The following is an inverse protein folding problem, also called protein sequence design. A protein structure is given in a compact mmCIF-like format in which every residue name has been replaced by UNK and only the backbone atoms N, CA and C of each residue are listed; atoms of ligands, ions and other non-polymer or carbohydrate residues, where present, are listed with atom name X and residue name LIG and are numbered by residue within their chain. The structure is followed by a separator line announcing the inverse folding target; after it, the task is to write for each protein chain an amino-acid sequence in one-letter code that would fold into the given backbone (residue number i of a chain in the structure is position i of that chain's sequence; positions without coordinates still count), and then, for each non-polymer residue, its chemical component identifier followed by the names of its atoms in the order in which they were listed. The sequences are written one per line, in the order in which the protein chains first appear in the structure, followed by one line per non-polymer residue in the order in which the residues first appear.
data_IF_469921410582
#
_entry.id   IF_469921410582
#
_cell.length_a   1.000
_cell.length_b   1.000
_cell.length_c   1.000
_cell.angle_alpha   90.00
_cell.angle_beta   90.00
_cell.angle_gamma   90.00
#
_symmetry.space_group_name_H-M   'P 1'
#
loop_
_entity.id
_entity.type
_entity.pdbx_description
1 polymer ?
#
# COMPACT_ATOMS: atom_id res chain seq x y z
N UNK A 1 -20.55 34.78 -89.39
CA UNK A 1 -19.92 34.89 -87.87
C UNK A 1 -19.80 33.39 -87.44
N UNK A 2 -18.78 33.19 -86.81
CA UNK A 2 -17.81 33.60 -86.17
C UNK A 2 -16.61 32.91 -85.97
N UNK A 3 -15.06 33.23 -86.35
CA UNK A 3 -13.99 32.99 -86.02
C UNK A 3 -13.82 32.05 -84.51
N UNK A 4 -13.51 31.01 -84.57
CA UNK A 4 -13.10 30.51 -83.75
C UNK A 4 -11.50 30.02 -83.55
N UNK A 5 -11.06 31.18 -82.38
CA UNK A 5 -9.56 30.88 -82.28
C UNK A 5 -8.87 30.28 -81.01
N UNK A 6 -8.42 28.74 -80.96
CA UNK A 6 -7.91 28.23 -80.34
C UNK A 6 -6.37 29.09 -80.20
N UNK A 7 -5.50 28.93 -79.26
CA UNK A 7 -5.51 28.27 -78.04
C UNK A 7 -5.20 29.26 -76.72
N UNK A 8 -5.01 28.58 -75.60
CA UNK A 8 -4.10 28.33 -74.75
C UNK A 8 -4.43 27.71 -72.98
N UNK A 9 -3.41 26.61 -73.73
CA UNK A 9 -3.44 25.24 -72.21
C UNK A 9 -2.88 26.29 -70.96
N UNK A 10 -4.09 26.39 -70.20
CA UNK A 10 -3.60 26.47 -68.29
C UNK A 10 -4.35 25.45 -67.64
N UNK A 11 -3.62 23.85 -67.65
CA UNK A 11 -3.95 23.27 -66.60
C UNK A 11 -4.01 23.29 -65.21
N UNK A 12 -5.23 23.52 -64.65
CA UNK A 12 -5.49 23.92 -63.52
C UNK A 12 -5.99 21.87 -62.67
N UNK A 13 -4.91 21.22 -62.16
CA UNK A 13 -4.51 20.33 -61.73
C UNK A 13 -5.74 19.96 -60.50
N UNK A 14 -6.22 19.10 -60.81
CA UNK A 14 -7.28 18.12 -59.63
C UNK A 14 -6.31 18.40 -58.32
N UNK A 15 -6.53 18.41 -57.22
CA UNK A 15 -6.10 17.88 -55.36
C UNK A 15 -7.35 17.48 -55.09
N UNK A 16 -8.47 16.77 -54.90
CA UNK A 16 -8.94 16.50 -53.77
C UNK A 16 -7.77 15.70 -52.86
N UNK A 17 -8.34 16.07 -51.77
CA UNK A 17 -7.53 15.18 -50.28
C UNK A 17 -6.76 16.36 -49.97
N UNK A 18 -6.51 16.43 -48.62
CA UNK A 18 -7.01 16.33 -47.36
C UNK A 18 -7.27 17.95 -46.41
N UNK A 19 -8.15 17.05 -45.82
CA UNK A 19 -8.76 18.01 -44.70
C UNK A 19 -6.96 17.85 -44.19
N UNK A 20 -6.45 19.07 -43.43
CA UNK A 20 -5.56 19.36 -42.77
C UNK A 20 -5.89 19.36 -41.30
N UNK A 21 -6.55 18.04 -41.06
CA UNK A 21 -6.45 18.28 -39.39
C UNK A 21 -5.20 18.67 -38.75
N UNK A 22 -5.39 19.62 -38.47
CA UNK A 22 -4.64 20.23 -37.35
C UNK A 22 -4.99 19.78 -36.09
N UNK A 23 -4.58 18.59 -36.13
CA UNK A 23 -3.82 18.48 -34.83
C UNK A 23 -2.96 19.30 -34.14
N UNK A 24 -3.98 20.03 -33.46
CA UNK A 24 -3.09 20.66 -32.29
C UNK A 24 -2.71 19.99 -31.29
N UNK A 25 -1.43 19.20 -31.89
CA UNK A 25 -0.73 18.92 -30.88
C UNK A 25 -0.47 20.09 -30.46
N UNK A 26 -0.83 20.39 -29.00
CA UNK A 26 -0.42 20.84 -27.88
C UNK A 26 1.28 21.30 -27.52
N UNK A 27 1.52 21.96 -27.18
CA UNK A 27 2.68 22.54 -27.62
C UNK A 27 3.69 21.41 -26.64
N UNK A 28 4.54 20.43 -27.74
CA UNK A 28 5.23 19.43 -27.13
C UNK A 28 5.91 19.73 -26.07
N UNK A 29 5.75 18.99 -24.98
CA UNK A 29 6.30 19.39 -23.66
C UNK A 29 7.68 19.59 -23.96
N UNK A 30 8.49 20.04 -22.90
CA UNK A 30 9.59 19.96 -23.06
C UNK A 30 10.03 18.54 -22.50
N UNK A 31 11.49 17.99 -23.67
CA UNK A 31 11.77 16.69 -23.34
C UNK A 31 12.42 16.34 -21.94
N UNK A 32 13.22 17.10 -21.38
CA UNK A 32 13.47 17.74 -20.37
C UNK A 32 13.20 17.30 -19.24
N UNK A 33 11.51 17.11 -18.93
CA UNK A 33 10.70 17.16 -17.86
C UNK A 33 11.28 15.89 -17.44
N UNK A 34 11.37 15.92 -16.09
CA UNK A 34 11.80 14.37 -15.36
C UNK A 34 11.27 13.48 -15.49
N UNK A 35 11.22 12.20 -15.14
CA UNK A 35 10.34 10.69 -15.20
C UNK A 35 9.39 11.29 -13.59
N UNK A 36 7.78 10.70 -13.70
CA UNK A 36 6.98 10.88 -11.97
C UNK A 36 6.89 12.78 -12.47
N UNK A 37 6.87 13.02 -13.51
CA UNK A 37 5.99 14.53 -13.53
C UNK A 37 4.89 14.83 -15.06
N UNK A 38 4.01 15.88 -14.80
CA UNK A 38 3.11 16.08 -15.64
C UNK A 38 3.73 17.24 -15.83
N UNK A 39 3.38 17.83 -17.61
CA UNK A 39 2.98 18.71 -18.38
C UNK A 39 2.46 19.61 -18.00
N UNK A 40 2.78 20.87 -17.07
CA UNK A 40 1.59 21.97 -17.24
C UNK A 40 1.94 23.04 -18.46
N UNK A 41 3.25 23.35 -19.12
CA UNK A 41 2.75 23.94 -20.40
C UNK A 41 4.27 23.60 -20.87
N UNK A 42 4.78 23.87 -22.47
CA UNK A 42 5.74 23.60 -23.18
C UNK A 42 6.67 23.31 -22.31
N UNK A 43 6.98 24.15 -21.19
CA UNK A 43 8.43 24.67 -20.78
C UNK A 43 8.47 24.33 -19.14
N UNK A 44 7.23 23.82 -18.72
CA UNK A 44 7.13 23.60 -17.31
C UNK A 44 6.14 22.42 -17.13
N UNK A 45 7.09 21.60 -15.75
CA UNK A 45 6.41 20.24 -15.84
C UNK A 45 5.91 20.41 -13.69
N UNK A 46 5.48 19.79 -13.76
CA UNK A 46 5.37 19.50 -11.93
C UNK A 46 4.92 17.82 -11.88
N UNK A 47 5.59 17.62 -11.03
CA UNK A 47 5.68 16.56 -10.11
C UNK A 47 4.36 15.54 -10.10
N UNK A 48 4.04 14.37 -10.43
CA UNK A 48 2.67 13.72 -9.52
C UNK A 48 2.62 13.50 -8.26
N UNK A 49 1.54 13.01 -7.90
CA UNK A 49 1.52 12.89 -6.73
C UNK A 49 2.11 11.94 -6.28
N UNK A 50 2.36 12.11 -4.85
CA UNK A 50 3.42 11.10 -4.45
C UNK A 50 5.27 11.76 -4.43
N UNK A 51 5.41 12.32 -5.32
CA UNK A 51 6.65 12.87 -5.65
C UNK A 51 6.99 14.43 -5.35
N UNK A 52 7.96 14.38 -4.82
CA UNK A 52 8.50 16.11 -4.10
C UNK A 52 9.26 16.52 -5.29
N UNK A 53 9.33 17.55 -5.48
CA UNK A 53 8.75 18.55 -4.11
C UNK A 53 7.30 18.57 -5.09
N UNK A 54 6.23 18.65 -4.49
CA UNK A 54 4.92 19.00 -4.66
C UNK A 54 4.81 20.57 -4.54
N UNK A 55 3.68 20.71 -5.70
CA UNK A 55 2.92 22.11 -6.35
C UNK A 55 4.44 23.06 -7.03
N UNK A 56 5.64 22.13 -7.24
CA UNK A 56 6.72 23.04 -7.60
C UNK A 56 6.62 22.75 -9.16
N UNK A 57 6.65 24.11 -10.32
CA UNK A 57 6.68 24.16 -11.15
C UNK A 57 8.44 24.00 -11.92
N UNK A 58 8.80 22.92 -12.08
CA UNK A 58 10.00 22.48 -12.69
C UNK A 58 10.36 23.08 -14.04
N UNK A 59 11.10 23.69 -14.21
CA UNK A 59 11.19 25.16 -15.47
C UNK A 59 12.57 24.68 -15.90
N UNK A 60 13.51 23.64 -15.47
CA UNK A 60 14.93 23.85 -15.58
C UNK A 60 15.13 21.85 -15.82
N UNK A 61 15.64 21.76 -16.97
CA UNK A 61 16.43 20.15 -17.00
C UNK A 61 17.10 19.71 -15.75
N UNK A 62 17.23 20.42 -14.79
CA UNK A 62 18.19 19.90 -13.61
C UNK A 62 17.15 19.15 -12.51
N UNK A 63 15.64 19.83 -12.77
CA UNK A 63 14.58 19.30 -11.78
C UNK A 63 14.74 17.82 -11.53
N UNK A 64 14.25 16.98 -9.94
CA UNK A 64 13.76 15.94 -9.87
C UNK A 64 12.36 15.97 -9.85
N UNK A 65 11.84 14.83 -9.79
CA UNK A 65 10.67 14.03 -8.88
C UNK A 65 11.20 12.62 -8.46
N UNK A 66 11.10 13.44 -6.74
CA UNK A 66 11.51 12.07 -6.00
C UNK A 66 10.40 11.36 -5.28
N UNK A 67 10.37 10.13 -5.13
CA UNK A 67 9.77 9.24 -4.44
C UNK A 67 9.61 10.10 -2.59
N UNK A 68 7.95 10.34 -2.74
CA UNK A 68 7.66 10.42 -1.13
C UNK A 68 7.46 9.67 -0.46
N UNK A 69 8.52 9.24 0.84
CA UNK A 69 8.56 8.38 1.65
C UNK A 69 7.87 8.79 2.62
N UNK A 70 6.38 8.09 2.67
CA UNK A 70 5.55 8.49 3.41
C UNK A 70 5.58 7.79 5.23
N UNK A 71 6.51 6.73 4.75
CA UNK A 71 6.29 6.04 5.95
C UNK A 71 7.77 6.23 6.92
N UNK A 72 8.96 7.08 6.28
CA UNK A 72 9.75 7.96 6.57
C UNK A 72 9.77 8.55 7.90
N UNK A 73 10.79 8.81 8.77
CA UNK A 73 10.74 9.67 9.87
C UNK A 73 11.17 11.12 9.65
N UNK A 74 10.50 11.96 10.06
CA UNK A 74 9.41 11.68 10.99
C UNK A 74 7.46 11.41 10.09
N UNK A 75 7.58 10.63 10.44
CA UNK A 75 5.75 9.83 10.15
C UNK A 75 4.45 10.68 9.15
N UNK A 76 5.16 11.03 8.16
CA UNK A 76 3.60 11.97 7.20
C UNK A 76 2.27 11.16 7.31
N UNK A 77 2.17 9.95 7.20
CA UNK A 77 1.12 9.14 7.52
C UNK A 77 0.96 8.19 8.54
N UNK A 78 -0.23 8.20 9.17
CA UNK A 78 -0.75 7.25 10.23
C UNK A 78 -1.45 6.04 9.58
N UNK A 79 -1.67 4.71 9.80
CA UNK A 79 -1.68 3.59 9.38
C UNK A 79 -2.98 3.00 10.52
N UNK A 80 -2.98 3.79 12.01
CA UNK A 80 -3.25 3.68 13.24
C UNK A 80 -2.90 1.97 13.77
N UNK A 81 -3.50 1.68 14.61
CA UNK A 81 -2.97 0.91 15.64
C UNK A 81 -2.93 -0.84 14.69
N UNK A 82 -1.73 -1.16 15.33
CA UNK A 82 -1.71 -3.34 15.03
C UNK A 82 -1.26 -3.15 13.27
N UNK A 83 -0.45 -2.08 12.78
CA UNK A 83 -0.77 -1.66 11.55
C UNK A 83 0.46 -1.07 11.18
N UNK A 84 1.31 -1.61 10.00
CA UNK A 84 2.47 -0.59 9.37
C UNK A 84 2.31 -0.05 8.03
N UNK A 85 3.03 0.55 8.23
CA UNK A 85 3.30 1.52 6.28
C UNK A 85 3.95 1.13 6.13
N UNK A 86 3.61 0.92 4.42
CA UNK A 86 4.92 0.00 3.62
C UNK A 86 4.75 1.30 2.25
N UNK A 87 6.21 1.68 2.40
CA UNK A 87 6.18 3.00 1.10
C UNK A 87 6.20 1.96 0.06
N UNK A 88 5.35 2.63 -1.48
CA UNK A 88 5.47 2.23 -2.68
C UNK A 88 5.65 3.33 -3.27
N UNK A 89 6.56 3.36 -5.25
CA UNK A 89 6.84 4.32 -5.99
C UNK A 89 5.06 5.16 -5.95
N UNK A 90 5.46 6.42 -5.83
CA UNK A 90 4.35 7.52 -5.75
C UNK A 90 3.12 7.04 -5.01
N UNK A 91 3.16 6.07 -3.69
CA UNK A 91 2.54 6.56 -2.68
C UNK A 91 2.50 5.10 -1.74
N UNK A 92 2.16 4.70 -1.12
CA UNK A 92 1.53 4.07 0.30
C UNK A 92 0.96 3.11 0.49
N UNK A 93 0.77 1.90 1.31
CA UNK A 93 -0.20 1.49 1.47
C UNK A 93 0.33 0.94 3.22
N UNK A 94 -1.01 0.55 3.56
CA UNK A 94 -0.95 -0.03 5.34
C UNK A 94 -1.29 -1.18 5.21
N UNK A 95 -0.88 -2.20 5.88
CA UNK A 95 -1.15 -3.30 6.34
C UNK A 95 -1.48 -3.90 7.58
N UNK A 96 -2.08 -4.73 8.25
CA UNK A 96 -2.20 -5.25 9.84
C UNK A 96 -0.69 -5.95 10.04
N UNK A 97 -0.31 -5.32 11.02
CA UNK A 97 0.60 -6.05 11.46
C UNK A 97 1.07 -7.56 11.61
N UNK A 98 1.79 -8.28 11.80
CA UNK A 98 1.70 -9.85 11.95
C UNK A 98 0.97 -10.39 13.19
N UNK A 99 0.00 -11.14 13.07
CA UNK A 99 -1.28 -11.59 13.80
C UNK A 99 -2.32 -11.12 13.75
N UNK A 100 -2.47 -10.29 12.81
CA UNK A 100 -3.60 -9.24 12.75
C UNK A 100 -3.77 -9.48 11.51
N UNK A 101 -5.34 -9.26 11.22
CA UNK A 101 -5.79 -9.40 9.56
C UNK A 101 -7.06 -8.08 9.80
N UNK A 102 -7.30 -7.53 8.29
CA UNK A 102 -8.99 -6.50 7.69
C UNK A 102 -9.63 -7.64 8.33
N UNK A 103 -10.99 -6.77 9.11
CA UNK A 103 -11.78 -7.40 9.06
C UNK A 103 -12.85 -7.77 7.38
N UNK A 104 -12.49 -7.08 6.70
CA UNK A 104 -13.28 -7.42 4.78
C UNK A 104 -12.07 -8.47 4.60
N UNK A 105 -11.02 -9.13 5.19
CA UNK A 105 -10.55 -9.87 4.59
C UNK A 105 -9.25 -9.87 3.51
N UNK A 106 -9.23 -7.98 3.47
CA UNK A 106 -8.17 -7.37 2.69
C UNK A 106 -6.62 -7.60 2.88
N UNK A 107 -6.09 -7.25 2.07
CA UNK A 107 -4.60 -7.71 2.48
C UNK A 107 -3.93 -5.81 2.64
N UNK A 108 -4.61 -4.93 2.19
CA UNK A 108 -3.57 -3.52 2.39
C UNK A 108 -4.64 -2.54 2.54
N UNK A 109 -4.91 -1.49 2.83
CA UNK A 109 -5.43 -0.24 3.02
C UNK A 109 -5.02 1.30 3.22
N UNK A 110 -5.56 2.10 3.18
CA UNK A 110 -4.84 3.74 2.72
C UNK A 110 -4.50 4.60 3.60
N UNK A 111 -5.24 3.93 4.75
CA UNK A 111 -5.50 4.95 5.99
C UNK A 111 -6.00 4.38 7.10
N UNK A 112 -5.54 5.75 8.19
CA UNK A 112 -6.18 5.26 9.52
C UNK A 112 -7.76 4.95 9.82
N UNK A 113 -8.29 5.59 8.69
CA UNK A 113 -9.52 5.53 8.80
C UNK A 113 -10.74 4.52 8.18
N UNK A 114 -9.76 3.54 7.57
CA UNK A 114 -10.49 2.23 7.00
C UNK A 114 -9.14 1.08 7.96
N UNK A 115 -8.63 1.62 9.12
CA UNK A 115 -8.09 0.18 9.48
C UNK A 115 -9.42 -0.49 10.42
N UNK A 116 -9.16 -1.84 10.30
CA UNK A 116 -10.19 -2.93 11.08
C UNK A 116 -9.14 -3.54 11.25
N UNK A 117 -8.07 -3.65 11.54
CA UNK A 117 -7.14 -4.75 11.96
C UNK A 117 -7.55 -5.57 13.40
N UNK A 118 -7.96 -6.50 13.39
CA UNK A 118 -8.35 -7.50 14.39
C UNK A 118 -7.43 -8.87 14.50
N UNK A 119 -7.03 -9.13 15.86
CA UNK A 119 -6.31 -10.55 15.79
C UNK A 119 -7.16 -11.38 15.14
N UNK A 120 -6.23 -12.29 14.22
CA UNK A 120 -6.64 -13.47 13.85
C UNK A 120 -6.53 -14.97 15.03
N UNK A 121 -7.82 -15.34 15.32
CA UNK A 121 -8.04 -16.17 15.99
C UNK A 121 -7.63 -17.83 15.51
N UNK A 122 -6.86 -17.51 14.99
CA UNK A 122 -5.72 -18.71 13.63
C UNK A 122 -4.57 -18.56 14.22
N UNK A 123 -4.05 -18.09 15.14
CA UNK A 123 -2.41 -18.61 16.04
C UNK A 123 -2.56 -19.45 17.03
N UNK A 124 -2.06 -20.83 16.63
CA UNK A 124 -1.55 -22.23 16.96
C UNK A 124 -1.64 -22.22 18.74
N UNK A 125 -1.62 -21.03 19.22
CA UNK A 125 -1.24 -20.97 20.75
C UNK A 125 -2.64 -20.28 21.50
N UNK A 126 -3.46 -20.09 20.97
CA UNK A 126 -4.90 -19.63 21.76
C UNK A 126 -5.74 -20.32 22.42
N UNK A 127 -5.38 -21.64 23.43
CA UNK A 127 -6.67 -22.09 23.67
C UNK A 127 -7.86 -21.51 24.40
N UNK A 128 -8.46 -20.64 23.69
CA UNK A 128 -10.04 -20.30 24.06
C UNK A 128 -10.93 -20.11 22.86
N UNK A 129 -11.06 -21.64 22.47
CA UNK A 129 -12.41 -22.14 22.12
C UNK A 129 -12.61 -23.71 22.34
N UNK A 130 -11.29 -24.47 23.16
CA UNK A 130 -11.42 -25.78 23.16
C UNK A 130 -11.91 -25.52 24.82
N UNK A 131 -13.06 -25.08 25.09
CA UNK A 131 -13.90 -24.61 26.54
C UNK A 131 -15.37 -24.76 26.16
N UNK A 132 -15.86 -25.42 25.27
CA UNK A 132 -16.67 -26.22 26.20
C UNK A 132 -16.73 -26.71 27.57
N UNK A 133 -17.70 -25.73 28.02
CA UNK A 133 -17.91 -25.94 29.76
C UNK A 133 -18.25 -27.27 30.08
N UNK A 134 -18.05 -27.93 29.87
CA UNK A 134 -18.70 -29.35 30.55
C UNK A 134 -18.19 -29.16 32.17
N UNK A 135 -19.15 -28.64 32.46
CA UNK A 135 -19.20 -28.49 33.88
C UNK A 135 -18.67 -29.87 33.99
N UNK A 136 -17.54 -30.05 35.25
CA UNK A 136 -17.34 -30.99 36.13
C UNK A 136 -16.92 -30.52 37.34
N UNK A 137 -18.46 -30.77 37.60
CA UNK A 137 -19.50 -30.65 39.07
C UNK A 137 -18.72 -31.62 40.15
N UNK A 138 -17.54 -30.86 40.83
CA UNK A 138 -16.59 -31.59 42.33
C UNK A 138 -16.88 -30.20 43.28
N UNK A 139 -17.43 -29.95 44.01
CA UNK A 139 -17.64 -29.57 45.26
C UNK A 139 -17.70 -27.90 45.19
N UNK A 140 -17.76 -26.99 46.36
CA UNK A 140 -18.25 -26.01 46.28
C UNK A 140 -17.10 -24.79 46.62
N UNK A 141 -16.38 -25.01 45.85
CA UNK A 141 -15.31 -23.35 45.33
C UNK A 141 -14.38 -23.34 44.41
N UNK A 142 -14.93 -22.96 43.33
CA UNK A 142 -13.50 -22.44 42.43
C UNK A 142 -12.17 -21.64 42.92
N UNK A 143 -11.64 -22.19 42.32
CA UNK A 143 -9.82 -21.59 42.92
C UNK A 143 -9.10 -21.63 41.47
N UNK A 144 -9.26 -20.40 40.94
CA UNK A 144 -8.39 -20.35 39.52
C UNK A 144 -6.64 -20.29 39.81
N UNK A 145 -6.27 -21.41 39.20
CA UNK A 145 -4.44 -21.11 39.14
C UNK A 145 -4.18 -20.92 37.65
N UNK A 146 -3.87 -19.78 37.66
CA UNK A 146 -2.71 -19.35 36.09
C UNK A 146 -1.20 -20.06 36.17
N UNK A 147 -0.79 -21.00 35.75
CA UNK A 147 -0.07 -21.67 34.92
C UNK A 147 0.85 -20.83 34.04
N UNK A 148 1.86 -20.48 34.17
CA UNK A 148 3.07 -19.76 32.91
C UNK A 148 3.44 -21.05 31.87
N UNK A 149 3.31 -20.42 30.52
CA UNK A 149 3.38 -21.52 29.23
C UNK A 149 5.19 -21.99 29.62
N UNK A 150 5.61 -23.09 30.19
CA UNK A 150 6.68 -23.70 30.55
C UNK A 150 7.62 -24.05 28.73
N UNK A 151 8.84 -23.09 28.76
CA UNK A 151 9.40 -23.36 27.26
C UNK A 151 9.64 -25.07 28.29
N UNK A 152 9.79 -25.98 27.15
CA UNK A 152 10.80 -27.40 28.09
C UNK A 152 12.36 -26.67 27.82
N UNK A 153 13.17 -26.86 29.21
CA UNK A 153 14.29 -27.90 29.52
C UNK A 153 14.09 -28.82 29.83
N UNK A 154 14.27 -30.00 29.56
CA UNK A 154 14.73 -31.33 29.95
C UNK A 154 15.58 -31.60 31.19
N UNK A 155 14.86 -32.23 31.75
CA UNK A 155 15.40 -32.79 33.02
C UNK A 155 14.81 -33.66 33.74
N UNK A 156 14.52 -34.91 33.57
CA UNK A 156 13.72 -36.20 34.27
C UNK A 156 14.79 -36.22 35.43
N UNK A 157 14.46 -36.22 36.89
CA UNK A 157 14.68 -36.69 37.94
C UNK A 157 13.63 -37.33 38.36
N UNK A 158 13.20 -38.57 38.50
CA UNK A 158 12.40 -39.41 39.93
C UNK A 158 13.04 -39.22 40.79
N UNK A 159 12.39 -38.77 41.90
CA UNK A 159 12.71 -39.15 43.54
C UNK A 159 11.34 -39.51 44.11
N UNK A 160 11.64 -40.71 44.19
CA UNK A 160 10.33 -41.19 44.86
C UNK A 160 10.01 -40.59 46.67
N UNK A 161 8.60 -40.90 46.76
CA UNK A 161 8.44 -40.70 48.57
C UNK A 161 9.12 -41.11 49.03
N UNK A 162 8.73 -40.37 50.40
CA UNK A 162 9.25 -41.17 51.71
C UNK A 162 8.39 -40.41 52.90
N UNK A 163 7.33 -41.06 53.35
CA UNK A 163 6.33 -40.42 53.84
C UNK A 163 7.26 -41.53 55.38
N UNK A 164 8.08 -40.88 55.85
CA UNK A 164 8.47 -41.68 57.01
C UNK A 164 7.85 -40.26 58.62
N UNK A 165 7.63 -41.17 59.77
CA UNK A 165 7.18 -41.31 61.14
C UNK A 165 8.53 -41.40 61.08
N UNK A 166 9.08 -41.04 62.36
CA UNK A 166 9.58 -41.57 63.60
C UNK A 166 10.37 -40.47 64.77
N UNK A 167 10.16 -40.82 65.92
CA UNK A 167 9.95 -40.04 67.29
C UNK A 167 11.67 -39.37 67.75
N UNK A 168 11.49 -38.11 68.17
CA UNK A 168 11.84 -37.86 69.25
C UNK A 168 10.95 -37.68 70.81
#
# INVERSE_FOLDING_TARGET
MAVSRRPVALALCVFLSLCRAGAQHGPACAKWCPPNSVCVSGTACRCKLGFSPPDKLITSPTGTCDDINECAAPLKVSCGKFADCENTEGSYYCTCSPGYELESGGKNFSNESENTCRVTLQQPWIPERAGLMTSLWQGTRATWSCHPPVRAILQARVILSNRGHISL
#
